data_IF_244779027414
#
_entry.id   IF_244779027414
#
_cell.length_a   1.000
_cell.length_b   1.000
_cell.length_c   1.000
_cell.angle_alpha   90.00
_cell.angle_beta   90.00
_cell.angle_gamma   90.00
#
_symmetry.space_group_name_H-M   'P 1'
#
loop_
_entity.id
_entity.type
_entity.pdbx_description
1 polymer ?
#
# COMPACT_ATOMS: atom_id res chain seq x y z
N UNK A 1 33.76 48.55 -9.25
CA UNK A 1 32.86 47.54 -9.91
C UNK A 1 33.54 46.12 -9.74
N UNK A 2 33.06 45.50 -9.16
CA UNK A 2 32.93 43.72 -8.88
C UNK A 2 32.08 43.13 -8.53
N UNK A 3 31.83 42.39 -9.24
CA UNK A 3 30.26 41.55 -9.80
C UNK A 3 29.46 41.00 -8.16
N UNK A 4 28.32 41.42 -8.91
CA UNK A 4 27.04 40.34 -8.43
C UNK A 4 27.12 39.01 -8.49
N UNK A 5 27.46 38.06 -6.86
CA UNK A 5 26.68 37.01 -7.64
C UNK A 5 25.86 36.61 -6.60
N UNK A 6 24.46 36.46 -6.73
CA UNK A 6 23.12 36.01 -5.78
C UNK A 6 23.55 34.44 -5.94
N UNK A 7 23.91 34.13 -4.77
CA UNK A 7 23.58 32.56 -4.86
C UNK A 7 22.72 32.10 -3.90
N UNK A 8 21.72 31.72 -4.91
CA UNK A 8 20.46 31.41 -4.40
C UNK A 8 20.23 29.72 -3.71
N UNK A 9 21.16 28.85 -2.95
CA UNK A 9 20.90 27.59 -2.02
C UNK A 9 19.80 27.28 -2.16
N UNK A 10 19.33 26.58 -3.29
CA UNK A 10 18.36 26.09 -3.66
C UNK A 10 18.18 24.69 -2.71
N UNK A 11 17.43 23.83 -1.77
CA UNK A 11 17.75 22.50 -1.24
C UNK A 11 17.12 21.91 -2.28
N UNK A 12 18.10 21.20 -3.04
CA UNK A 12 17.31 19.78 -3.60
C UNK A 12 16.37 19.11 -2.77
N UNK A 13 15.35 19.23 -2.57
CA UNK A 13 14.43 18.10 -1.70
C UNK A 13 14.38 16.79 -1.90
N UNK A 14 15.52 16.09 -1.90
CA UNK A 14 15.66 14.91 -1.80
C UNK A 14 14.34 14.10 -1.54
N UNK A 15 13.68 13.90 -1.68
CA UNK A 15 12.42 13.11 -1.73
C UNK A 15 13.00 11.61 -2.47
N UNK A 16 13.58 11.14 -1.10
CA UNK A 16 13.71 9.59 -1.17
C UNK A 16 12.47 9.34 -1.34
N UNK A 17 12.30 8.39 -2.60
CA UNK A 17 11.05 7.44 -2.85
C UNK A 17 11.45 6.49 -1.46
N UNK A 18 10.67 6.29 -0.88
CA UNK A 18 11.24 5.64 0.35
C UNK A 18 10.88 4.16 -0.41
N UNK A 19 11.55 2.82 -0.70
CA UNK A 19 10.77 1.84 -0.73
C UNK A 19 9.56 1.62 0.10
N UNK A 20 8.20 1.23 -0.38
CA UNK A 20 6.79 0.89 0.22
C UNK A 20 7.44 -0.42 1.09
N UNK A 21 7.59 -0.43 1.90
CA UNK A 21 7.45 -1.33 2.58
C UNK A 21 6.25 -2.39 2.67
N UNK A 22 6.42 -3.36 1.86
CA UNK A 22 4.85 -3.97 1.68
C UNK A 22 4.47 -5.01 2.57
N UNK A 23 3.22 -5.85 2.42
CA UNK A 23 2.48 -6.33 3.48
C UNK A 23 1.89 -7.81 2.77
N UNK A 24 2.46 -8.84 2.75
CA UNK A 24 2.29 -9.90 2.05
C UNK A 24 0.95 -10.67 2.60
N UNK A 25 0.30 -11.70 1.82
CA UNK A 25 -0.65 -12.62 2.11
C UNK A 25 -1.60 -13.25 0.57
N UNK A 26 -2.54 -13.36 0.63
CA UNK A 26 -3.47 -14.23 -0.47
C UNK A 26 -4.59 -13.38 -0.32
N UNK A 27 -5.17 -13.52 -1.44
CA UNK A 27 -6.99 -13.32 -1.74
C UNK A 27 -7.79 -14.72 -1.87
N UNK A 28 -8.80 -14.55 -0.78
CA UNK A 28 -8.89 -15.57 0.16
C UNK A 28 -10.23 -16.66 -1.08
N UNK A 29 -10.76 -15.56 -1.90
CA UNK A 29 -11.26 -16.21 -3.51
C UNK A 29 -10.38 -16.91 -4.08
N UNK A 30 -9.59 -16.34 -4.58
CA UNK A 30 -8.72 -16.55 -5.81
C UNK A 30 -8.09 -17.77 -5.37
N UNK A 31 -7.22 -17.19 -4.16
CA UNK A 31 -5.94 -17.83 -3.58
C UNK A 31 -4.84 -17.44 -4.19
N UNK A 32 -4.47 -16.18 -5.18
CA UNK A 32 -4.09 -15.57 -5.26
C UNK A 32 -2.84 -14.38 -4.71
N UNK A 33 -1.58 -14.85 -4.73
CA UNK A 33 -0.32 -13.65 -3.86
C UNK A 33 -1.15 -12.42 -4.14
N UNK A 34 -1.20 -11.69 -3.18
CA UNK A 34 -1.27 -10.12 -3.05
C UNK A 34 -0.17 -9.51 -1.90
N UNK A 35 -0.12 -8.64 -2.35
CA UNK A 35 0.98 -7.49 -1.30
C UNK A 35 -0.18 -6.08 -1.33
N UNK A 36 -0.22 -5.50 -0.17
CA UNK A 36 -0.42 -4.41 0.58
C UNK A 36 0.31 -3.44 0.60
N UNK A 37 0.27 -2.37 0.06
CA UNK A 37 1.02 -1.19 0.42
C UNK A 37 0.46 -0.21 1.04
N UNK A 38 0.88 0.77 1.37
CA UNK A 38 2.14 0.40 2.33
C UNK A 38 1.88 -0.71 3.58
N UNK A 39 2.84 -1.33 4.09
CA UNK A 39 3.17 -2.25 5.32
C UNK A 39 2.94 -1.56 6.43
N UNK A 40 1.62 -1.48 6.80
CA UNK A 40 1.34 -0.79 7.65
C UNK A 40 0.13 -1.62 7.85
N UNK A 41 -0.70 -2.03 9.12
CA UNK A 41 -1.57 -2.14 9.53
C UNK A 41 -2.75 -1.52 9.06
N UNK A 42 -3.51 -2.02 7.82
CA UNK A 42 -4.68 -1.13 7.47
C UNK A 42 -5.57 -0.66 8.53
N UNK A 43 -6.34 0.36 8.51
CA UNK A 43 -7.47 0.93 9.08
C UNK A 43 -8.84 1.33 8.33
N UNK A 44 -10.27 0.56 8.70
CA UNK A 44 -11.04 0.86 7.68
C UNK A 44 -11.16 2.45 7.55
N UNK A 45 -11.73 2.37 6.52
CA UNK A 45 -12.53 3.61 5.59
C UNK A 45 -10.82 4.15 5.08
N UNK A 46 -9.70 3.96 5.04
CA UNK A 46 -8.30 4.10 4.20
C UNK A 46 -8.43 3.95 2.71
N UNK A 47 -7.67 4.19 1.73
CA UNK A 47 -7.13 3.30 0.94
C UNK A 47 -5.78 2.93 1.22
N UNK A 48 -5.76 1.92 0.53
CA UNK A 48 -5.07 0.63 0.28
C UNK A 48 -4.45 0.50 -1.08
N UNK A 49 -3.14 0.83 -1.75
CA UNK A 49 -2.86 -0.53 -2.71
C UNK A 49 -2.42 -1.92 -2.40
N UNK A 50 -3.43 -2.69 -3.56
CA UNK A 50 -2.91 -3.93 -2.93
C UNK A 50 -2.39 -3.97 -4.73
N UNK A 51 -1.19 -5.41 -4.87
CA UNK A 51 -0.48 -5.82 -6.15
C UNK A 51 -1.42 -7.10 -6.03
N UNK A 52 -1.26 -7.45 -7.21
CA UNK A 52 -1.58 -9.07 -7.17
C UNK A 52 -0.19 -9.43 -8.49
N UNK A 53 -0.03 -10.62 -7.34
CA UNK A 53 0.99 -10.69 -7.70
C UNK A 53 1.48 -11.71 -9.58
N UNK A 54 -0.01 -12.13 -9.65
CA UNK A 54 -0.37 -13.47 -10.82
C UNK A 54 -0.06 -12.11 -12.05
N UNK A 55 -0.71 -10.91 -12.56
CA UNK A 55 -0.92 -10.11 -12.75
C UNK A 55 -0.27 -8.64 -12.87
N UNK A 56 0.95 -8.67 -12.12
CA UNK A 56 1.43 -7.82 -11.60
C UNK A 56 0.60 -5.98 -11.81
N UNK A 57 -0.66 -6.20 -11.53
CA UNK A 57 -1.48 -5.28 -11.46
C UNK A 57 -1.52 -4.72 -9.79
N UNK A 58 -1.74 -3.15 -9.83
CA UNK A 58 -2.04 -2.50 -8.54
C UNK A 58 -3.01 -1.68 -8.39
N UNK A 59 -4.08 -1.95 -7.25
CA UNK A 59 -5.18 -1.51 -7.45
C UNK A 59 -5.79 -0.79 -5.83
N UNK A 60 -5.74 0.35 -6.41
CA UNK A 60 -6.26 1.34 -5.09
C UNK A 60 -7.47 0.86 -4.65
N UNK A 61 -7.62 0.66 -3.16
CA UNK A 61 -8.92 -0.47 -2.87
C UNK A 61 -8.95 0.67 -1.43
N UNK A 62 -10.55 0.65 -1.41
CA UNK A 62 -11.00 1.06 0.30
C UNK A 62 -11.18 0.35 1.28
N UNK A 63 -10.83 -0.19 2.37
CA UNK A 63 -10.19 -0.81 3.73
C UNK A 63 -12.27 -0.74 3.78
N UNK A 64 -12.65 -1.94 3.73
CA UNK A 64 -13.75 -2.09 4.73
C UNK A 64 -14.00 -2.56 5.78
N UNK A 65 -12.90 -3.66 6.39
CA UNK A 65 -12.94 -4.17 7.81
C UNK A 65 -11.63 -4.97 7.48
N UNK A 66 -11.30 -4.82 9.07
CA UNK A 66 -9.65 -5.50 9.41
C UNK A 66 -9.70 -6.26 11.11
N UNK A 67 -10.02 -7.50 10.89
CA UNK A 67 -9.76 -8.77 11.33
C UNK A 67 -8.40 -9.43 12.05
N UNK A 68 -8.29 -9.49 13.06
CA UNK A 68 -7.35 -9.82 13.84
C UNK A 68 -6.84 -11.41 14.29
N UNK A 69 -6.64 -12.49 13.76
CA UNK A 69 -6.59 -13.67 14.44
C UNK A 69 -4.77 -13.57 15.28
N UNK A 70 -4.94 -14.79 15.59
CA UNK A 70 -3.89 -15.73 16.30
C UNK A 70 -2.33 -15.49 15.34
N UNK A 71 -2.50 -15.17 14.11
CA UNK A 71 -1.22 -15.87 12.92
C UNK A 71 -1.58 -14.60 12.06
N UNK A 72 -2.50 -14.50 11.39
CA UNK A 72 -3.13 -13.38 10.88
C UNK A 72 -4.32 -12.21 10.68
N UNK A 73 -3.96 -11.27 9.57
CA UNK A 73 -4.77 -10.16 9.58
C UNK A 73 -5.65 -10.21 8.15
N UNK A 74 -7.44 -10.66 9.07
CA UNK A 74 -8.08 -10.53 7.25
C UNK A 74 -8.59 -8.95 7.20
N UNK A 75 -8.24 -9.01 5.77
CA UNK A 75 -8.53 -7.36 5.49
C UNK A 75 -9.80 -7.54 4.30
N UNK A 76 -10.91 -7.23 4.49
CA UNK A 76 -11.80 -6.26 3.47
C UNK A 76 -11.64 -5.36 2.73
N UNK A 77 -11.16 -5.47 1.31
CA UNK A 77 -11.44 -4.38 0.72
C UNK A 77 -12.57 -4.40 -0.56
N UNK A 78 -12.83 -3.36 -0.66
CA UNK A 78 -13.75 -2.73 -1.97
C UNK A 78 -12.81 -2.01 -2.97
N UNK A 79 -12.83 -2.65 -4.49
CA UNK A 79 -12.28 -2.65 -5.79
C UNK A 79 -12.87 -1.50 -5.85
N UNK A 80 -12.31 -0.68 -7.38
CA UNK A 80 -12.64 0.63 -7.71
C UNK A 80 -14.21 0.34 -8.49
N UNK A 81 -13.92 -0.35 -8.84
CA UNK A 81 -15.63 -0.98 -9.38
C UNK A 81 -16.60 -1.68 -8.64
N UNK A 82 -16.23 -1.59 -7.40
CA UNK A 82 -17.46 -1.89 -6.18
C UNK A 82 -17.42 -3.35 -6.11
N UNK A 83 -16.68 -3.76 -6.43
CA UNK A 83 -16.37 -5.43 -5.61
C UNK A 83 -15.95 -5.33 -4.45
N UNK A 84 -15.91 -6.32 -3.96
CA UNK A 84 -14.95 -6.73 -2.55
C UNK A 84 -14.68 -7.94 -2.58
N UNK A 85 -13.51 -7.87 -2.03
CA UNK A 85 -12.02 -8.75 -2.06
C UNK A 85 -11.93 -8.71 -0.32
N UNK A 86 -11.84 -9.99 -0.23
CA UNK A 86 -10.86 -10.99 1.42
C UNK A 86 -9.78 -11.17 1.24
N UNK A 87 -8.98 -10.27 1.91
CA UNK A 87 -6.95 -10.44 1.86
C UNK A 87 -6.94 -11.35 3.10
N UNK A 88 -6.29 -12.20 3.42
CA UNK A 88 -5.44 -12.88 4.75
C UNK A 88 -4.17 -12.12 4.74
N UNK A 89 -3.91 -11.67 5.59
CA UNK A 89 -2.19 -10.95 5.15
C UNK A 89 -1.64 -11.82 6.28
N UNK A 90 -0.26 -11.98 6.26
CA UNK A 90 0.67 -12.32 7.51
C UNK A 90 -0.05 -11.47 8.97
N UNK A 91 0.55 -12.28 9.71
CA UNK A 91 0.05 -12.18 11.24
C UNK A 91 1.72 -10.76 11.47
N UNK A 92 1.32 -9.79 12.12
CA UNK A 92 2.61 -9.06 13.01
C UNK A 92 2.38 -9.49 14.17
#
# INVERSE_FOLDING_TARGET
MKYLLIGALAPACLLSVQPAVAWDGFDADSSDLVEIIPDALPVAGENVDVRDYATDQTTTCLVKTVSRNSRTVEVVVRTPDGGTRTLVMEGR
#
